data_IF_029211713852
#
_entry.id   IF_029211713852
#
_cell.length_a   1.000
_cell.length_b   1.000
_cell.length_c   1.000
_cell.angle_alpha   90.00
_cell.angle_beta   90.00
_cell.angle_gamma   90.00
#
_symmetry.space_group_name_H-M   'P 1'
#
loop_
_entity.id
_entity.type
_entity.pdbx_description
1 polymer ?
#
# COMPACT_ATOMS: atom_id res chain seq x y z
N UNK A 1 -2.77 7.71 -7.69
CA UNK A 1 -3.60 6.77 -9.05
C UNK A 1 -5.06 6.42 -8.53
N UNK A 2 -6.02 7.12 -8.54
CA UNK A 2 -7.35 6.92 -8.42
C UNK A 2 -8.09 6.24 -9.70
N UNK A 3 -8.98 5.86 -8.96
CA UNK A 3 -9.82 5.18 -10.42
C UNK A 3 -10.82 6.54 -10.54
N UNK A 4 -10.44 7.23 -11.72
CA UNK A 4 -11.26 8.25 -11.67
C UNK A 4 -12.93 8.29 -11.74
N UNK A 5 -13.16 9.18 -10.50
CA UNK A 5 -14.43 9.49 -10.45
C UNK A 5 -14.87 8.86 -8.67
N UNK A 6 -13.93 7.84 -8.33
CA UNK A 6 -14.52 7.18 -6.92
C UNK A 6 -13.65 7.61 -5.75
N UNK A 7 -12.32 8.31 -6.03
CA UNK A 7 -11.99 8.70 -5.02
C UNK A 7 -10.69 7.35 -4.02
N UNK A 8 -10.90 6.26 -4.74
CA UNK A 8 -10.17 5.43 -4.29
C UNK A 8 -9.05 4.65 -4.91
N UNK A 9 -7.83 4.99 -4.75
CA UNK A 9 -6.53 4.63 -4.13
C UNK A 9 -6.10 3.66 -5.16
N UNK A 10 -5.02 3.38 -5.66
CA UNK A 10 -5.12 1.98 -6.34
C UNK A 10 -3.55 1.57 -5.95
N UNK A 11 -2.84 0.67 -5.13
CA UNK A 11 -1.50 0.46 -5.09
C UNK A 11 -1.24 -0.61 -5.55
N UNK A 12 0.24 -1.13 -7.09
CA UNK A 12 0.09 -2.14 -7.77
C UNK A 12 2.01 -2.51 -7.65
N UNK A 13 2.04 -3.62 -7.90
CA UNK A 13 3.14 -3.71 -7.49
C UNK A 13 3.72 -3.99 -5.88
N UNK A 14 2.44 -4.24 -5.25
CA UNK A 14 3.16 -4.80 -3.71
C UNK A 14 4.25 -6.11 -3.56
N UNK A 15 5.03 -6.07 -3.25
CA UNK A 15 5.94 -7.52 -2.66
C UNK A 15 4.82 -7.39 -1.37
N UNK A 16 4.52 -8.92 -1.17
CA UNK A 16 3.66 -9.51 0.03
C UNK A 16 4.12 -10.92 0.31
N UNK A 17 5.09 -11.17 -0.30
CA UNK A 17 5.70 -12.66 0.12
C UNK A 17 6.07 -12.76 1.64
N UNK A 18 6.74 -11.81 2.01
CA UNK A 18 7.38 -12.12 3.83
C UNK A 18 5.93 -11.49 4.64
N UNK A 19 5.57 -10.08 4.17
CA UNK A 19 4.28 -10.20 4.91
C UNK A 19 2.78 -11.13 5.23
N UNK A 20 2.93 -12.25 4.25
CA UNK A 20 2.23 -13.38 3.95
C UNK A 20 1.79 -13.66 4.99
N UNK A 21 3.53 -14.60 4.95
CA UNK A 21 4.25 -15.29 5.74
C UNK A 21 3.75 -15.17 7.45
N UNK A 22 4.72 -14.01 7.53
CA UNK A 22 4.68 -13.46 9.26
C UNK A 22 3.24 -13.16 9.65
N UNK A 23 1.79 -12.59 8.42
CA UNK A 23 0.62 -12.50 9.28
C UNK A 23 -0.22 -13.97 9.24
N UNK A 24 0.25 -15.29 8.66
CA UNK A 24 -0.29 -16.65 8.80
C UNK A 24 0.60 -16.87 10.37
N UNK A 25 2.14 -16.42 10.47
CA UNK A 25 2.50 -17.17 11.53
C UNK A 25 2.07 -16.60 12.56
N UNK A 26 1.56 -15.26 12.85
CA UNK A 26 0.95 -14.44 14.02
C UNK A 26 -0.75 -14.78 13.91
N UNK A 27 -1.17 -15.85 13.38
CA UNK A 27 -2.55 -16.01 12.80
C UNK A 27 -3.17 -14.75 12.47
N UNK A 28 -2.96 -14.04 11.96
CA UNK A 28 -4.03 -12.54 12.07
C UNK A 28 -4.03 -12.03 10.61
N UNK A 29 -4.94 -11.31 9.22
CA UNK A 29 -4.40 -10.90 8.70
C UNK A 29 -5.03 -9.48 8.38
N UNK A 30 -5.26 -8.50 10.05
CA UNK A 30 -4.88 -7.25 9.92
C UNK A 30 -3.60 -6.50 10.62
N UNK A 31 -3.36 -5.37 10.02
CA UNK A 31 -1.85 -4.89 10.31
C UNK A 31 -2.46 -3.13 9.77
N UNK A 32 -1.33 -2.62 10.03
CA UNK A 32 -1.57 -1.10 9.66
C UNK A 32 -1.01 -0.72 8.67
N UNK A 33 -1.22 -0.29 7.32
CA UNK A 33 -0.71 -0.02 6.32
C UNK A 33 0.11 1.65 6.56
N UNK A 34 0.85 2.04 6.16
CA UNK A 34 1.28 3.40 5.54
C UNK A 34 1.58 3.50 4.09
N UNK A 35 1.08 4.88 3.38
CA UNK A 35 2.12 5.12 2.04
C UNK A 35 1.92 6.33 2.36
N UNK A 36 3.08 7.01 1.94
CA UNK A 36 3.83 8.12 1.72
C UNK A 36 4.09 8.84 0.39
N UNK A 37 2.51 9.11 -0.48
CA UNK A 37 2.88 9.87 -1.95
C UNK A 37 4.43 10.77 -1.49
N UNK A 38 4.78 10.99 -3.20
CA UNK A 38 5.64 12.18 -3.31
C UNK A 38 5.07 13.29 -3.38
N UNK A 39 5.23 14.17 -2.22
CA UNK A 39 5.26 15.60 -2.37
C UNK A 39 5.01 16.14 -4.28
N UNK A 40 4.07 16.01 -4.98
CA UNK A 40 4.32 16.70 -6.50
C UNK A 40 2.36 17.21 -6.78
N UNK A 41 2.55 18.21 -6.87
CA UNK A 41 1.33 19.12 -7.60
C UNK A 41 0.86 18.93 -8.60
N UNK A 42 -0.30 18.12 -8.86
CA UNK A 42 -0.66 17.45 -10.20
C UNK A 42 0.21 16.40 -10.45
N UNK A 43 0.46 15.57 -9.03
CA UNK A 43 0.35 14.00 -9.81
C UNK A 43 -0.47 12.82 -9.58
N UNK A 44 -0.57 12.53 -11.07
CA UNK A 44 -1.03 11.11 -11.26
C UNK A 44 -0.88 10.12 -10.76
N UNK A 45 0.44 9.92 -10.12
CA UNK A 45 1.36 8.63 -9.30
C UNK A 45 2.38 8.84 -8.94
N UNK A 46 2.83 8.40 -7.66
CA UNK A 46 4.02 8.46 -7.33
C UNK A 46 4.81 6.95 -7.23
N UNK A 47 6.39 6.96 -7.25
CA UNK A 47 6.86 5.48 -6.69
C UNK A 47 6.20 5.20 -5.52
N UNK A 48 6.62 3.57 -5.39
CA UNK A 48 5.59 2.99 -3.86
C UNK A 48 6.72 3.14 -3.45
N UNK A 49 5.68 3.84 -2.42
CA UNK A 49 6.47 3.27 -0.58
C UNK A 49 5.57 3.34 0.28
N UNK A 50 4.90 2.26 0.13
CA UNK A 50 4.01 1.24 1.09
C UNK A 50 5.00 0.12 2.10
N UNK A 51 4.83 0.65 3.60
CA UNK A 51 4.91 -0.20 4.68
C UNK A 51 3.84 -0.34 5.04
N UNK A 52 3.88 -2.36 5.54
CA UNK A 52 3.21 -2.71 6.67
C UNK A 52 3.86 -2.95 8.21
N UNK A 53 3.10 -2.09 9.03
CA UNK A 53 3.19 -2.66 10.58
C UNK A 53 2.47 -3.87 10.94
N UNK A 54 3.26 -4.39 10.91
CA UNK A 54 2.56 -5.98 11.80
C UNK A 54 2.78 -6.16 13.42
#
# INVERSE_FOLDING_TARGET
LTVTGWGQIILEFLDLEQLATSLHDANRSTFFLTTQPVNKKGGVASPPNAMAII
#
